data_IF_516055892718
#
_entry.id   IF_516055892718
#
_cell.length_a   1.000
_cell.length_b   1.000
_cell.length_c   1.000
_cell.angle_alpha   90.00
_cell.angle_beta   90.00
_cell.angle_gamma   90.00
#
_symmetry.space_group_name_H-M   'P 1'
#
loop_
_entity.id
_entity.type
_entity.pdbx_description
1 polymer ?
#
# COMPACT_ATOMS: atom_id res chain seq x y z
N UNK A 1 21.65 -17.54 5.95
CA UNK A 1 22.09 -16.56 3.96
C UNK A 1 21.21 -15.33 4.24
N UNK A 2 22.18 -14.66 3.46
CA UNK A 2 22.12 -13.11 3.09
C UNK A 2 20.83 -13.38 2.72
N UNK A 3 20.24 -13.62 1.51
CA UNK A 3 19.45 -13.89 0.30
C UNK A 3 18.20 -14.73 1.18
N UNK A 4 18.10 -14.83 2.15
CA UNK A 4 16.92 -15.46 2.76
C UNK A 4 16.04 -14.35 3.98
N UNK A 5 16.61 -13.38 4.11
CA UNK A 5 15.67 -12.52 4.74
C UNK A 5 15.78 -11.16 3.80
N UNK A 6 14.94 -11.31 3.10
CA UNK A 6 14.67 -10.11 2.19
C UNK A 6 12.92 -9.36 2.88
N UNK A 7 12.79 -8.21 2.85
CA UNK A 7 11.95 -7.29 3.92
C UNK A 7 10.73 -7.78 3.09
N UNK A 8 10.13 -7.71 3.81
CA UNK A 8 8.46 -7.80 3.38
C UNK A 8 7.90 -6.17 3.56
N UNK A 9 7.33 -5.72 2.27
CA UNK A 9 7.16 -4.55 2.24
C UNK A 9 4.99 -4.40 1.50
N UNK A 10 4.56 -3.42 2.12
CA UNK A 10 3.76 -2.68 1.39
C UNK A 10 3.43 -1.71 0.94
N UNK A 11 3.17 -1.49 0.04
CA UNK A 11 3.17 -0.29 -0.49
C UNK A 11 1.51 0.37 -1.28
N UNK A 12 1.20 1.05 -0.62
CA UNK A 12 -0.35 1.71 -1.09
C UNK A 12 -0.30 2.57 -1.67
N UNK A 13 -1.29 2.47 -2.74
CA UNK A 13 -0.83 3.88 -4.09
C UNK A 13 0.06 3.45 -4.87
N UNK A 14 0.62 2.08 -4.99
CA UNK A 14 1.47 2.22 -5.95
C UNK A 14 1.76 1.36 -7.21
N UNK A 15 0.60 2.25 -8.00
CA UNK A 15 0.23 1.92 -9.26
C UNK A 15 0.29 3.50 -10.18
N UNK A 16 0.61 4.56 -9.63
CA UNK A 16 1.33 5.41 -10.39
C UNK A 16 1.85 6.87 -9.36
N UNK A 17 2.42 7.17 -9.62
CA UNK A 17 3.30 8.67 -9.11
C UNK A 17 4.53 8.16 -7.90
N UNK A 18 4.11 8.86 -6.78
CA UNK A 18 5.72 8.49 -5.90
C UNK A 18 5.06 7.05 -5.59
N UNK A 19 3.78 6.13 -5.55
CA UNK A 19 3.73 5.08 -5.19
C UNK A 19 4.75 4.10 -5.51
N UNK A 20 4.44 4.38 -6.97
CA UNK A 20 5.11 3.36 -7.95
C UNK A 20 6.62 3.42 -8.12
N UNK A 21 7.42 4.91 -7.55
CA UNK A 21 8.42 5.11 -7.90
C UNK A 21 8.94 4.45 -6.60
N UNK A 22 8.33 4.46 -5.04
CA UNK A 22 8.63 3.89 -4.25
C UNK A 22 8.64 2.72 -3.98
N UNK A 23 7.79 1.84 -4.70
CA UNK A 23 7.76 0.63 -5.19
C UNK A 23 9.05 0.02 -5.71
N UNK A 24 9.30 0.74 -6.68
CA UNK A 24 10.32 0.03 -8.18
C UNK A 24 11.60 0.10 -7.04
N UNK A 25 12.05 1.03 -6.39
CA UNK A 25 12.85 1.50 -5.41
C UNK A 25 13.43 0.55 -4.66
N UNK A 26 12.45 -0.13 -3.43
CA UNK A 26 12.45 -1.10 -2.78
C UNK A 26 12.84 -2.21 -3.78
N UNK A 27 11.67 -2.48 -4.88
CA UNK A 27 11.69 -3.87 -5.84
C UNK A 27 13.24 -4.05 -5.82
N UNK A 28 14.11 -3.01 -6.18
CA UNK A 28 15.50 -2.83 -6.72
C UNK A 28 16.19 -3.17 -5.95
N UNK A 29 15.68 -2.63 -4.68
CA UNK A 29 16.87 -3.03 -3.28
C UNK A 29 16.93 -4.53 -2.63
N UNK A 30 16.35 -5.41 -3.20
CA UNK A 30 15.74 -7.02 -3.13
C UNK A 30 14.84 -6.53 -1.97
N UNK A 31 14.01 -5.97 -2.18
CA UNK A 31 12.35 -6.28 -0.90
C UNK A 31 11.82 -7.11 -1.92
N UNK A 32 10.71 -7.77 -0.88
CA UNK A 32 9.79 -8.26 -1.69
C UNK A 32 8.68 -7.40 -1.47
N UNK A 33 8.08 -6.62 -2.40
CA UNK A 33 6.91 -5.86 -2.48
C UNK A 33 5.58 -6.00 -3.37
N UNK A 34 4.31 -5.91 -2.48
CA UNK A 34 3.35 -6.14 -2.32
C UNK A 34 2.72 -4.43 -2.77
N UNK A 35 1.80 -4.44 -3.87
CA UNK A 35 1.19 -3.13 -3.61
C UNK A 35 -0.49 -3.28 -3.75
N UNK A 36 -1.21 -2.11 -3.21
CA UNK A 36 -2.38 -2.19 -2.95
C UNK A 36 -2.71 -1.11 -3.59
N UNK A 37 -4.06 -1.02 -4.45
CA UNK A 37 -4.73 -0.03 -5.51
C UNK A 37 -5.57 -0.54 -6.03
N UNK A 38 -6.49 0.23 -6.42
CA UNK A 38 -7.59 -0.26 -7.15
C UNK A 38 -7.34 -0.72 -8.52
N UNK A 39 -6.33 -0.03 -9.11
CA UNK A 39 -6.29 -0.56 -10.46
C UNK A 39 -5.19 -1.72 -10.78
N UNK A 40 -4.81 -2.40 -11.14
CA UNK A 40 -4.07 -3.06 -11.35
C UNK A 40 -3.82 -2.95 -12.88
N UNK A 41 -2.34 -2.18 -12.24
CA UNK A 41 -1.35 -2.12 -13.29
C UNK A 41 0.02 -2.39 -13.31
N UNK A 42 -0.06 -3.60 -14.07
CA UNK A 42 1.06 -4.80 -13.41
C UNK A 42 2.83 -3.91 -13.81
N UNK A 43 3.50 -4.19 -12.12
CA UNK A 43 4.64 -3.87 -12.57
C UNK A 43 5.52 -5.05 -12.47
N UNK A 44 6.41 -5.53 -13.20
CA UNK A 44 7.41 -6.46 -13.20
C UNK A 44 8.25 -6.50 -11.33
N UNK A 45 8.25 -7.66 -10.62
CA UNK A 45 8.96 -8.23 -9.67
C UNK A 45 8.13 -7.50 -8.54
N UNK A 46 6.73 -6.75 -9.11
CA UNK A 46 5.80 -6.61 -7.68
C UNK A 46 4.61 -7.23 -8.21
N UNK A 47 4.04 -7.69 -6.81
CA UNK A 47 2.74 -8.52 -6.92
C UNK A 47 1.41 -7.53 -6.14
N UNK A 48 0.85 -6.98 -6.79
CA UNK A 48 -0.27 -6.38 -7.15
C UNK A 48 -1.51 -7.07 -6.55
N UNK A 49 -2.16 -6.09 -5.26
CA UNK A 49 -3.52 -6.82 -4.89
C UNK A 49 -4.33 -5.88 -5.07
N UNK A 50 -5.71 -6.14 -5.47
CA UNK A 50 -6.84 -5.04 -5.63
C UNK A 50 -7.49 -4.86 -4.62
N UNK A 51 -7.07 -3.62 -3.69
CA UNK A 51 -7.78 -3.53 -2.56
C UNK A 51 -7.95 -1.93 -2.74
N UNK A 52 -9.16 -1.37 -2.41
CA UNK A 52 -9.84 0.03 -1.38
C UNK A 52 -9.02 -0.04 -0.74
N UNK A 53 -8.34 0.85 0.31
CA UNK A 53 -7.78 0.93 1.40
C UNK A 53 -9.03 1.47 1.89
N UNK A 54 -9.82 2.48 1.83
CA UNK A 54 -10.84 2.42 2.67
C UNK A 54 -11.63 1.30 3.06
N UNK A 55 -11.55 0.11 2.21
CA UNK A 55 -13.22 -0.71 2.57
C UNK A 55 -12.13 -1.59 3.77
N UNK A 56 -11.80 -1.74 4.89
CA UNK A 56 -11.25 -2.54 5.66
C UNK A 56 -11.33 -4.08 5.34
N UNK A 57 -12.47 -4.47 5.15
CA UNK A 57 -12.84 -6.28 4.97
C UNK A 57 -11.61 -6.54 4.15
N UNK A 58 -11.72 -5.77 2.95
CA UNK A 58 -10.70 -5.82 1.91
C UNK A 58 -9.32 -6.04 2.38
N UNK A 59 -8.95 -4.73 3.29
CA UNK A 59 -7.35 -4.57 3.39
C UNK A 59 -7.54 -6.07 4.49
N UNK A 60 -8.08 -6.07 5.47
CA UNK A 60 -7.68 -7.50 6.37
C UNK A 60 -7.91 -8.67 5.57
N UNK A 61 -8.53 -8.94 4.24
CA UNK A 61 -8.39 -10.17 3.90
C UNK A 61 -6.77 -10.19 2.97
N UNK A 62 -6.57 -8.71 2.25
CA UNK A 62 -5.25 -8.71 1.73
C UNK A 62 -4.10 -9.12 2.25
N UNK A 63 -3.73 -8.82 3.79
CA UNK A 63 -2.68 -8.55 4.90
C UNK A 63 -3.27 -10.02 5.34
N UNK A 64 -3.78 -10.81 5.71
CA UNK A 64 -3.76 -12.30 5.71
C UNK A 64 -3.14 -13.30 4.52
N UNK A 65 -3.62 -13.07 3.40
CA UNK A 65 -2.96 -13.19 2.07
C UNK A 65 -1.81 -13.41 2.07
N UNK A 66 -1.14 -12.15 2.96
CA UNK A 66 0.26 -12.27 2.50
C UNK A 66 0.94 -12.59 3.81
N UNK A 67 0.22 -12.63 4.65
CA UNK A 67 0.81 -13.23 6.07
C UNK A 67 1.03 -15.01 5.84
N UNK A 68 -0.22 -15.54 5.50
CA UNK A 68 -0.30 -16.60 4.83
C UNK A 68 1.28 -17.12 3.96
N UNK A 69 1.59 -16.26 2.87
CA UNK A 69 2.72 -16.46 2.09
C UNK A 69 3.87 -16.45 2.81
N UNK A 70 4.17 -14.68 3.57
CA UNK A 70 5.48 -14.58 4.03
C UNK A 70 5.99 -14.71 5.53
N UNK A 71 4.51 -15.33 5.65
CA UNK A 71 4.89 -15.16 7.56
C UNK A 71 5.10 -13.93 8.30
N UNK A 72 5.60 -12.60 7.72
CA UNK A 72 5.37 -11.26 8.23
C UNK A 72 5.36 -10.34 7.26
N UNK A 73 5.33 -8.93 7.85
CA UNK A 73 5.32 -7.55 7.15
C UNK A 73 6.42 -6.74 8.27
N UNK A 74 7.58 -6.65 7.10
CA UNK A 74 8.77 -6.18 7.66
C UNK A 74 8.05 -4.18 7.63
N UNK A 75 7.34 -3.61 6.56
CA UNK A 75 7.23 -2.44 6.57
C UNK A 75 6.18 -1.80 5.40
N UNK A 76 5.26 -0.96 5.98
CA UNK A 76 4.02 -0.47 4.88
C UNK A 76 4.31 1.19 4.99
N UNK A 77 4.33 1.44 3.77
CA UNK A 77 4.22 2.37 3.12
C UNK A 77 3.41 3.09 2.56
N UNK A 78 2.70 3.72 3.09
CA UNK A 78 1.01 4.56 2.48
C UNK A 78 1.16 5.95 1.75
N UNK A 79 1.24 5.25 0.06
CA UNK A 79 1.36 6.49 -0.74
C UNK A 79 -0.06 6.50 -1.24
N UNK A 80 -1.46 5.52 -0.49
CA UNK A 80 -2.43 5.87 -1.24
C UNK A 80 -3.09 7.43 -1.07
N UNK A 81 -3.67 8.00 -2.25
CA UNK A 81 -4.08 9.74 -1.90
C UNK A 81 -3.06 10.58 -1.86
N UNK A 82 -1.97 10.58 -1.96
CA UNK A 82 -0.61 11.13 -1.99
C UNK A 82 -1.02 11.42 -3.67
N UNK A 83 -0.49 12.45 -4.36
CA UNK A 83 -0.95 13.19 -5.62
C UNK A 83 -1.83 13.94 -6.14
N UNK A 84 -2.66 13.79 -5.12
CA UNK A 84 -4.07 14.92 -5.78
C UNK A 84 -3.19 16.33 -6.47
N UNK A 85 -2.69 16.48 -6.83
CA UNK A 85 -2.50 18.00 -7.62
C UNK A 85 -3.30 18.75 -8.06
N UNK A 86 -3.62 19.87 -7.70
CA UNK A 86 -4.65 21.18 -7.90
C UNK A 86 -4.58 22.15 -7.01
N UNK A 87 -5.24 23.24 -7.74
CA UNK A 87 -5.33 24.23 -6.89
C UNK A 87 -6.86 24.25 -5.93
N UNK A 88 -6.86 24.83 -4.47
CA UNK A 88 -7.87 24.01 -3.23
C UNK A 88 -8.75 24.37 -4.21
N UNK A 89 -9.06 26.05 -4.73
CA UNK A 89 -10.08 26.13 -5.20
C UNK A 89 -11.33 25.15 -5.93
N UNK A 90 -10.48 24.43 -6.80
CA UNK A 90 -10.83 23.55 -7.92
C UNK A 90 -11.34 22.46 -7.23
N UNK A 91 -11.16 22.02 -5.91
CA UNK A 91 -11.21 20.96 -5.47
C UNK A 91 -12.84 20.88 -4.74
N UNK A 92 -13.88 20.04 -5.29
CA UNK A 92 -15.15 20.09 -4.86
C UNK A 92 -15.10 19.37 -3.35
N UNK A 93 -15.80 19.53 -2.64
CA UNK A 93 -16.22 19.42 -0.72
C UNK A 93 -15.80 17.31 -1.33
N UNK A 94 -16.92 16.97 -2.02
CA UNK A 94 -16.95 15.79 -2.01
C UNK A 94 -15.52 14.97 -2.83
N UNK A 95 -14.98 15.78 -3.36
CA UNK A 95 -13.43 15.21 -3.62
C UNK A 95 -12.63 15.34 -2.24
N UNK A 96 -12.73 16.50 -1.73
CA UNK A 96 -12.12 16.59 -0.66
C UNK A 96 -12.13 15.47 0.11
N UNK A 97 -13.64 15.33 0.28
CA UNK A 97 -14.15 14.19 1.26
C UNK A 97 -13.77 12.34 1.06
N UNK A 98 -13.62 12.62 -0.36
CA UNK A 98 -13.01 11.30 -0.48
C UNK A 98 -11.31 11.16 -0.52
N UNK A 99 -10.51 12.64 -0.70
CA UNK A 99 -9.22 12.34 -0.28
C UNK A 99 -8.96 12.16 1.08
N UNK A 100 -9.56 12.69 1.95
CA UNK A 100 -9.68 12.71 3.19
C UNK A 100 -9.59 11.03 3.94
N UNK A 101 -10.88 10.23 3.05
CA UNK A 101 -10.77 8.69 3.74
C UNK A 101 -9.82 8.01 3.09
N UNK A 102 -8.95 8.34 1.84
CA UNK A 102 -8.03 7.41 1.51
C UNK A 102 -6.70 7.97 2.62
N UNK A 103 -7.13 9.33 2.43
CA UNK A 103 -5.59 9.78 3.24
C UNK A 103 -5.66 9.22 4.95
N UNK A 104 -6.42 9.45 5.48
CA UNK A 104 -6.62 9.17 6.96
C UNK A 104 -7.66 7.89 7.26
N UNK A 105 -9.00 7.25 6.59
CA UNK A 105 -9.25 5.62 7.33
C UNK A 105 -8.57 4.84 6.18
N UNK A 106 -8.03 5.31 5.53
CA UNK A 106 -7.19 4.55 4.42
C UNK A 106 -6.28 3.92 4.89
N UNK A 107 -4.98 4.98 5.95
CA UNK A 107 -3.93 4.19 5.78
C UNK A 107 -4.27 3.70 7.83
N UNK A 108 -5.01 4.20 8.45
CA UNK A 108 -5.68 3.62 9.91
C UNK A 108 -6.10 2.18 9.64
N UNK A 109 -6.37 1.40 8.60
CA UNK A 109 -7.00 0.10 8.16
C UNK A 109 -5.91 -0.40 7.89
N UNK A 110 -5.04 -0.26 7.08
CA UNK A 110 -3.66 -1.01 6.11
C UNK A 110 -2.86 -0.86 8.23
N UNK A 111 -2.69 0.21 8.11
CA UNK A 111 -1.50 -0.03 10.06
C UNK A 111 -2.75 -0.81 11.02
N UNK A 112 -3.52 -1.19 10.99
CA UNK A 112 -4.84 -1.65 12.15
C UNK A 112 -4.27 -3.37 12.06
N UNK A 113 -4.66 -3.30 10.32
CA UNK A 113 -4.65 -4.72 9.91
C UNK A 113 -2.81 -5.51 9.50
N UNK A 114 -1.79 -4.23 9.98
CA UNK A 114 -0.52 -5.09 9.64
C UNK A 114 0.17 -4.80 10.78
N UNK A 115 -0.07 -4.22 11.66
CA UNK A 115 0.54 -4.14 13.52
C UNK A 115 0.79 -5.54 14.28
N UNK A 116 -0.14 -6.33 14.19
CA UNK A 116 -0.39 -7.47 14.50
C UNK A 116 1.16 -7.76 13.96
N UNK A 117 1.10 -8.08 13.12
CA UNK A 117 2.08 -9.02 12.14
C UNK A 117 3.32 -8.32 12.44
N UNK A 118 3.42 -7.36 12.77
CA UNK A 118 5.08 -6.56 13.08
C UNK A 118 5.53 -6.28 14.44
N UNK A 119 6.03 -7.63 14.71
CA UNK A 119 6.44 -7.95 15.83
C UNK A 119 7.94 -7.77 15.81
N UNK A 120 7.95 -6.95 17.01
CA UNK A 120 9.72 -7.00 16.59
C UNK A 120 10.38 -8.17 17.72
#
# INVERSE_FOLDING_TARGET
>A
MAGEYKKIVIVTGGSSGIGRCTASALRDSGCIVYEFSRRNIPMEGITHLSVDVTDENAVNSAVKQIIQKETKIDAVINCAGLGISGAVEFTSTDQAKAQFDVNFFGTVNVNKAVLPFMQS
#
